data_IF_076752740099
#
_entry.id   IF_076752740099
#
_cell.length_a   1.000
_cell.length_b   1.000
_cell.length_c   1.000
_cell.angle_alpha   90.00
_cell.angle_beta   90.00
_cell.angle_gamma   90.00
#
_symmetry.space_group_name_H-M   'P 1'
#
loop_
_entity.id
_entity.type
_entity.pdbx_description
1 polymer ?
#
# COMPACT_ATOMS: atom_id res chain seq x y z
N UNK A 1 3.05 -6.41 -0.78
CA UNK A 1 3.18 -5.34 0.21
C UNK A 1 3.79 -3.90 -0.98
N UNK A 2 3.00 -2.80 -0.48
CA UNK A 2 3.57 -1.45 -1.41
C UNK A 2 3.95 -0.09 -0.65
N UNK A 3 4.45 0.79 -1.29
CA UNK A 3 4.78 1.99 -0.31
C UNK A 3 3.75 2.85 -0.80
N UNK A 4 2.89 3.75 -0.04
CA UNK A 4 2.17 4.87 0.06
C UNK A 4 2.26 6.10 -0.54
N UNK A 5 1.59 6.89 -1.38
CA UNK A 5 1.95 8.34 -1.70
C UNK A 5 0.50 8.72 -1.86
N UNK A 6 -1.06 8.01 -2.27
CA UNK A 6 -1.83 8.62 -2.77
C UNK A 6 -3.54 7.49 -2.45
N UNK A 7 -4.54 8.23 -2.35
CA UNK A 7 -5.71 7.66 -2.18
C UNK A 7 -5.39 6.58 -3.31
N UNK A 8 -5.42 7.39 -4.88
CA UNK A 8 -5.14 6.76 -6.08
C UNK A 8 -3.82 5.35 -5.82
N UNK A 9 -3.07 5.28 -5.04
CA UNK A 9 -2.34 3.96 -5.74
C UNK A 9 -3.26 2.87 -5.16
N UNK A 10 -4.52 2.65 -4.97
CA UNK A 10 -5.52 1.60 -4.95
C UNK A 10 -6.15 1.20 -6.14
N UNK A 11 -6.14 2.01 -7.07
CA UNK A 11 -6.34 2.27 -8.28
C UNK A 11 -5.32 1.90 -9.19
N UNK A 12 -4.10 2.22 -8.90
CA UNK A 12 -3.35 2.22 -9.86
C UNK A 12 -2.53 0.36 -9.36
N UNK A 13 -2.75 -0.06 -8.08
CA UNK A 13 -2.08 -1.74 -7.86
C UNK A 13 -2.75 -2.47 -8.16
N UNK A 14 -4.50 -2.24 -8.12
CA UNK A 14 -5.22 -3.25 -8.92
C UNK A 14 -5.66 -3.00 -10.41
N UNK A 15 -5.24 -1.89 -11.03
CA UNK A 15 -5.22 -1.64 -12.53
C UNK A 15 -4.10 -2.88 -12.75
N UNK A 16 -3.38 -2.89 -12.40
CA UNK A 16 -1.93 -4.11 -12.18
C UNK A 16 -2.09 -5.19 -12.24
N UNK A 17 -2.76 -5.69 -10.84
CA UNK A 17 -3.03 -7.09 -10.34
C UNK A 17 -4.26 -6.84 -9.20
N UNK A 18 -5.44 -7.99 -9.50
CA UNK A 18 -6.33 -7.97 -9.17
C UNK A 18 -6.06 -8.28 -7.86
N UNK A 19 -6.15 -7.94 -6.81
CA UNK A 19 -6.16 -7.97 -5.07
C UNK A 19 -7.32 -7.56 -4.02
N UNK A 20 -7.57 -7.48 -3.16
CA UNK A 20 -8.15 -6.74 -2.12
C UNK A 20 -7.17 -5.93 -1.23
N UNK A 21 -7.45 -4.95 -0.64
CA UNK A 21 -6.97 -4.46 0.41
C UNK A 21 -7.30 -4.40 1.15
N UNK A 22 -6.33 -3.90 2.47
CA UNK A 22 -6.50 -3.65 3.86
C UNK A 22 -6.19 -2.83 4.43
N UNK A 23 -7.81 -1.92 4.47
CA UNK A 23 -8.02 -0.76 4.81
C UNK A 23 -8.47 -0.25 6.48
N UNK A 24 -8.62 0.98 6.94
CA UNK A 24 -8.64 1.81 8.60
C UNK A 24 -10.33 1.42 7.59
N UNK A 25 -11.28 0.61 8.72
CA UNK A 25 -12.69 1.43 8.96
C UNK A 25 -13.53 2.63 8.83
N UNK A 26 -12.44 3.70 9.07
CA UNK A 26 -12.77 5.49 8.87
C UNK A 26 -12.32 5.15 7.40
N UNK A 27 -12.03 4.74 6.00
CA UNK A 27 -11.86 5.28 5.15
C UNK A 27 -13.11 4.79 4.25
N UNK A 28 -13.86 3.82 4.89
CA UNK A 28 -15.57 3.74 4.82
C UNK A 28 -16.07 4.61 4.54
N UNK A 29 -15.89 5.31 5.68
CA UNK A 29 -16.85 7.10 5.61
C UNK A 29 -16.65 8.19 4.50
N UNK A 30 -15.69 8.26 3.50
CA UNK A 30 -15.26 9.04 2.26
C UNK A 30 -16.04 8.33 1.22
N UNK A 31 -16.82 9.28 0.76
CA UNK A 31 -17.37 8.97 -0.31
C UNK A 31 -16.83 8.19 -1.60
N UNK A 32 -15.88 9.05 -2.23
CA UNK A 32 -15.20 8.85 -3.37
C UNK A 32 -14.08 7.79 -3.18
N UNK A 33 -13.51 7.65 -1.90
CA UNK A 33 -12.49 6.25 -1.51
C UNK A 33 -13.12 5.00 -0.72
N UNK A 34 -14.53 5.42 -0.99
CA UNK A 34 -15.06 3.72 -0.05
C UNK A 34 -15.52 3.29 -0.92
N UNK A 35 -16.18 4.28 -2.28
CA UNK A 35 -16.72 3.53 -3.73
C UNK A 35 -15.28 2.68 -4.15
N UNK A 36 -14.57 3.06 -4.33
CA UNK A 36 -13.08 2.84 -4.83
C UNK A 36 -12.71 1.03 -4.25
N UNK A 37 -12.61 1.80 -2.55
CA UNK A 37 -12.03 0.55 -2.11
C UNK A 37 -13.35 -0.46 -1.77
N UNK A 38 -14.50 -0.20 -1.91
CA UNK A 38 -15.58 -1.09 -2.07
C UNK A 38 -15.42 -2.00 -3.13
N UNK A 39 -15.41 -1.32 -4.66
CA UNK A 39 -14.59 -2.37 -6.10
C UNK A 39 -13.69 -2.98 -5.72
N UNK A 40 -12.77 -2.57 -4.83
CA UNK A 40 -11.65 -3.52 -5.04
C UNK A 40 -11.53 -4.90 -3.93
N UNK A 41 -12.86 -4.92 -3.14
CA UNK A 41 -13.21 -6.18 -2.22
C UNK A 41 -12.61 -5.75 -0.65
N UNK A 42 -12.61 -4.56 -0.28
CA UNK A 42 -10.91 -4.17 0.75
C UNK A 42 -11.64 -4.28 1.79
N UNK A 43 -10.81 -5.37 2.88
CA UNK A 43 -10.94 -5.51 3.74
C UNK A 43 -10.66 -4.63 5.10
N UNK A 44 -11.70 -3.43 5.53
CA UNK A 44 -11.80 -3.05 6.42
C UNK A 44 -11.56 -3.57 7.71
N UNK A 45 -10.77 -3.11 8.58
CA UNK A 45 -10.00 -3.04 10.10
C UNK A 45 -10.47 -2.25 11.10
N UNK A 46 -10.81 -2.60 11.64
CA UNK A 46 -10.91 -1.57 13.17
C UNK A 46 -9.94 -1.94 14.12
N UNK A 47 -8.94 -0.43 14.21
CA UNK A 47 -7.54 -0.74 15.45
C UNK A 47 -7.58 -0.40 16.75
N UNK A 48 -8.63 -0.20 16.84
CA UNK A 48 -8.60 0.47 18.34
C UNK A 48 -8.27 -0.37 19.76
N UNK A 49 -8.03 -1.35 19.50
CA UNK A 49 -7.49 -2.61 20.84
C UNK A 49 -6.85 -3.27 20.48
N UNK A 50 -5.80 -3.59 21.54
CA UNK A 50 -4.71 -4.81 20.96
C UNK A 50 -5.43 -6.34 21.19
N UNK A 51 -6.88 -6.11 21.33
CA UNK A 51 -7.55 -7.51 21.02
C UNK A 51 -8.19 -7.49 19.10
N UNK A 52 -8.51 -6.23 18.77
CA UNK A 52 -8.92 -5.84 17.87
C UNK A 52 -7.64 -6.00 16.71
N UNK A 53 -6.38 -5.78 16.96
CA UNK A 53 -5.54 -5.61 16.39
C UNK A 53 -4.90 -7.47 16.19
N UNK A 54 -5.30 -8.30 16.86
CA UNK A 54 -4.96 -9.63 17.18
C UNK A 54 -6.24 -9.96 16.08
N UNK A 55 -7.28 -9.69 15.84
CA UNK A 55 -8.43 -10.36 14.79
C UNK A 55 -8.10 -9.56 13.83
N UNK A 56 -7.72 -8.60 13.84
CA UNK A 56 -7.37 -8.15 12.28
C UNK A 56 -5.66 -9.36 11.73
N UNK A 57 -5.04 -9.68 12.19
CA UNK A 57 -4.10 -10.77 12.20
C UNK A 57 -4.67 -11.69 11.69
N UNK A 58 -5.64 -12.13 12.15
CA UNK A 58 -6.34 -13.46 12.07
C UNK A 58 -7.36 -13.79 10.78
N UNK A 59 -7.84 -12.61 10.59
CA UNK A 59 -8.32 -12.68 9.37
C UNK A 59 -8.05 -12.36 8.39
N UNK A 60 -7.02 -11.60 8.22
CA UNK A 60 -5.83 -11.87 6.93
C UNK A 60 -5.49 -12.93 7.16
N UNK A 61 -4.88 -13.84 8.03
CA UNK A 61 -4.21 -14.93 7.56
C UNK A 61 -5.30 -15.68 7.60
N UNK A 62 -6.22 -15.59 7.84
CA UNK A 62 -7.80 -16.97 7.08
C UNK A 62 -8.12 -16.62 5.15
N UNK A 63 -7.96 -15.15 5.47
CA UNK A 63 -8.11 -14.99 3.78
C UNK A 63 -6.48 -14.99 2.98
N UNK A 64 -6.00 -15.60 3.30
CA UNK A 64 -4.52 -15.82 2.72
C UNK A 64 -4.67 -17.08 2.79
N UNK A 65 -4.98 -17.85 3.54
CA UNK A 65 -5.23 -18.98 3.53
C UNK A 65 -6.45 -19.63 2.55
N UNK A 66 -7.16 -19.05 2.34
CA UNK A 66 -8.35 -19.01 1.47
C UNK A 66 -8.20 -18.92 0.19
N UNK A 67 -6.87 -17.99 -0.55
CA UNK A 67 -6.24 -18.01 -1.56
C UNK A 67 -6.25 -16.40 -1.76
N UNK A 68 -6.94 -15.38 -1.18
CA UNK A 68 -7.02 -14.50 -1.72
C UNK A 68 -5.53 -13.76 -1.77
N UNK A 69 -5.57 -12.59 -2.64
CA UNK A 69 -4.45 -11.83 -2.95
C UNK A 69 -4.58 -10.50 -2.23
N UNK A 70 -3.69 -10.20 -1.44
CA UNK A 70 -4.11 -9.05 -0.09
C UNK A 70 -3.44 -7.61 -0.81
N UNK A 71 -3.37 -6.90 -0.73
CA UNK A 71 -2.64 -5.45 -0.87
C UNK A 71 -2.75 -5.10 0.41
N UNK A 72 -1.64 -4.47 0.96
CA UNK A 72 -1.06 -3.72 2.15
C UNK A 72 -0.29 -2.63 1.97
N UNK A 73 -0.31 -1.84 2.65
CA UNK A 73 0.54 -0.19 2.76
C UNK A 73 1.18 -0.60 4.12
N UNK A 74 2.41 -0.81 4.21
CA UNK A 74 2.30 -1.37 5.59
C UNK A 74 3.59 0.34 5.89
N UNK A 75 3.32 1.32 5.39
CA UNK A 75 3.93 2.55 6.30
C UNK A 75 2.24 3.18 6.78
N UNK A 76 1.30 2.69 6.56
CA UNK A 76 0.20 3.42 7.59
C UNK A 76 -0.60 4.10 7.17
N UNK A 77 0.16 5.44 6.40
CA UNK A 77 -0.33 6.71 5.97
C UNK A 77 0.60 6.91 4.49
N UNK A 78 0.09 7.96 3.95
CA UNK A 78 0.66 8.43 2.72
C UNK A 78 1.89 9.54 2.90
N UNK A 79 2.72 8.87 2.26
CA UNK A 79 3.96 10.20 2.06
C UNK A 79 3.86 10.73 1.00
N UNK A 80 5.06 11.89 0.80
CA UNK A 80 5.35 12.27 -0.74
C UNK A 80 5.99 11.72 -2.05
N UNK A 81 6.34 10.40 -1.34
CA UNK A 81 7.13 9.65 -2.42
C UNK A 81 8.56 9.80 -2.20
N UNK A 82 8.97 10.60 -1.66
CA UNK A 82 10.58 11.14 -1.61
C UNK A 82 11.24 9.90 -0.85
N UNK A 83 10.36 9.79 0.07
CA UNK A 83 11.41 8.71 1.28
C UNK A 83 10.57 7.55 1.77
N UNK A 84 10.60 6.36 2.04
CA UNK A 84 10.00 5.48 2.55
C UNK A 84 9.66 5.71 4.00
N UNK A 85 8.38 5.89 4.56
CA UNK A 85 8.29 6.11 5.64
C UNK A 85 8.28 4.52 6.59
N UNK A 86 8.76 4.38 8.03
CA UNK A 86 8.81 3.23 8.41
C UNK A 86 7.94 2.47 8.49
N UNK A 87 8.04 0.98 8.22
CA UNK A 87 6.94 -0.05 8.36
C UNK A 87 6.17 -0.55 9.59
N UNK A 88 5.28 -0.92 9.10
CA UNK A 88 4.27 -0.73 10.71
C UNK A 88 4.76 -2.50 10.44
N UNK A 89 5.18 -3.72 11.32
CA UNK A 89 5.40 -4.67 11.05
C UNK A 89 4.60 -5.72 11.55
N UNK A 90 3.12 -4.98 12.22
CA UNK A 90 2.06 -6.04 12.50
C UNK A 90 1.13 -6.67 11.45
N UNK A 91 0.85 -6.25 10.43
CA UNK A 91 0.13 -6.87 8.93
C UNK A 91 1.19 -8.01 8.34
N UNK A 92 2.28 -7.73 8.64
CA UNK A 92 3.02 -9.19 8.36
C UNK A 92 3.40 -10.25 8.76
N UNK A 93 2.45 -10.13 10.24
CA UNK A 93 2.63 -11.44 11.05
C UNK A 93 1.68 -12.21 10.76
N UNK A 94 0.50 -11.61 9.85
CA UNK A 94 -0.39 -12.20 9.39
C UNK A 94 -0.44 -13.24 8.09
N UNK A 95 0.97 -12.70 7.03
CA UNK A 95 1.77 -13.46 6.22
C UNK A 95 2.15 -14.30 7.11
N UNK A 96 3.10 -14.23 7.85
CA UNK A 96 4.11 -15.02 8.72
C UNK A 96 3.00 -16.66 9.36
N UNK A 97 1.88 -16.14 9.54
CA UNK A 97 0.97 -16.87 10.50
C UNK A 97 0.19 -17.91 9.58
N UNK A 98 0.23 -17.47 7.99
CA UNK A 98 -0.26 -18.17 6.62
C UNK A 98 0.80 -18.67 6.04
N UNK A 99 2.35 -18.49 6.54
CA UNK A 99 3.41 -19.08 5.76
C UNK A 99 3.01 -18.43 4.05
N UNK A 100 2.45 -17.17 4.21
CA UNK A 100 2.19 -16.54 2.29
C UNK A 100 3.39 -16.32 2.29
N UNK A 101 3.84 -15.85 1.29
CA UNK A 101 4.71 -14.99 0.48
C UNK A 101 4.26 -13.68 0.35
N UNK A 102 4.79 -12.45 0.34
CA UNK A 102 4.50 -11.22 -0.07
C UNK A 102 5.81 -10.77 -1.19
N UNK A 103 5.60 -10.09 -1.63
CA UNK A 103 5.83 -9.54 -2.86
C UNK A 103 5.90 -7.85 -3.11
N UNK A 104 7.61 -7.68 -2.48
CA UNK A 104 7.57 -5.91 -2.49
C UNK A 104 7.21 -5.41 -3.86
N UNK A 105 6.78 -4.45 -3.53
CA UNK A 105 5.98 -3.40 -4.54
C UNK A 105 6.33 -1.72 -4.33
N UNK A 106 7.11 -1.43 -5.62
CA UNK A 106 7.73 0.45 -5.20
C UNK A 106 6.64 1.00 -6.23
N UNK A 107 6.25 1.83 -5.92
CA UNK A 107 5.35 2.25 -6.76
C UNK A 107 5.96 3.96 -6.46
N UNK A 108 5.50 5.02 -7.82
CA UNK A 108 6.47 6.31 -8.05
C UNK A 108 4.96 7.12 -8.81
N UNK A 109 4.91 8.24 -8.87
CA UNK A 109 4.09 8.84 -10.02
C UNK A 109 5.87 10.13 -10.37
N UNK A 110 5.62 9.79 -11.72
CA UNK A 110 6.45 10.72 -12.91
C UNK A 110 5.91 11.69 -13.88
N UNK A 111 5.96 12.53 -13.66
CA UNK A 111 5.85 13.69 -15.25
C UNK A 111 6.56 13.20 -16.91
N UNK A 112 5.70 12.07 -17.15
CA UNK A 112 5.61 11.98 -18.43
C UNK A 112 6.69 12.39 -19.95
N UNK A 113 6.53 14.07 -19.33
CA UNK A 113 7.33 14.79 -20.07
C UNK A 113 8.86 15.08 -19.53
N UNK A 114 8.87 15.37 -18.39
CA UNK A 114 10.65 15.30 -17.60
C UNK A 114 11.34 14.44 -17.33
N UNK A 115 10.37 12.96 -17.03
CA UNK A 115 10.69 12.02 -16.54
C UNK A 115 11.03 12.19 -14.66
N UNK A 116 10.65 13.10 -14.01
CA UNK A 116 11.04 13.37 -12.80
C UNK A 116 10.06 13.08 -11.98
N UNK A 117 10.07 13.42 -10.90
CA UNK A 117 8.86 12.54 -9.72
C UNK A 117 8.01 13.43 -10.00
N UNK A 118 6.66 13.42 -10.18
CA UNK A 118 5.32 14.11 -10.06
C UNK A 118 4.77 13.95 -8.55
N UNK A 119 4.37 15.16 -8.08
CA UNK A 119 4.15 15.46 -6.54
C UNK A 119 2.46 15.14 -6.78
N UNK A 120 1.58 15.85 -8.03
CA UNK A 120 0.82 15.95 -8.18
C UNK A 120 -0.25 15.27 -7.62
N UNK A 121 -0.17 13.84 -7.78
CA UNK A 121 -1.09 12.62 -7.23
C UNK A 121 -1.17 13.00 -5.42
N UNK A 122 0.65 13.28 -5.24
CA UNK A 122 0.57 13.17 -3.27
C UNK A 122 -0.71 13.66 -2.75
N UNK A 123 -1.19 12.72 -1.49
CA UNK A 123 -1.82 13.01 -0.68
C UNK A 123 -0.90 12.96 0.66
N UNK A 124 -0.79 14.26 1.34
CA UNK A 124 0.03 14.36 2.26
C UNK A 124 -0.61 15.42 3.33
N UNK A 125 -0.54 15.47 4.84
CA UNK A 125 -0.48 16.54 5.23
C UNK A 125 -2.34 17.10 6.06
N UNK A 126 -1.93 18.19 5.59
CA UNK A 126 -3.52 18.88 5.97
C UNK A 126 -4.51 18.82 4.21
N UNK A 127 -3.66 18.39 3.38
CA UNK A 127 -4.41 18.09 2.09
C UNK A 127 -5.74 17.54 2.02
N UNK A 128 -6.90 18.29 1.46
CA UNK A 128 -8.20 17.45 1.65
C UNK A 128 -8.09 16.97 0.51
N UNK A 129 -8.84 15.94 -0.12
CA UNK A 129 -9.41 14.60 -1.09
C UNK A 129 -9.45 15.45 -2.29
N UNK A 130 -10.61 17.01 -2.23
CA UNK A 130 -10.88 17.51 -3.61
C UNK A 130 -9.43 18.11 -3.90
N UNK A 131 -8.53 18.49 -2.73
CA UNK A 131 -7.72 18.96 -3.61
C UNK A 131 -6.56 18.69 -3.84
N UNK A 132 -6.16 17.50 -3.61
CA UNK A 132 -5.37 16.54 -4.30
C UNK A 132 -6.06 15.82 -5.10
N UNK A 133 -7.30 15.63 -5.46
CA UNK A 133 -7.69 15.28 -7.13
C UNK A 133 -8.03 16.29 -7.65
N UNK A 134 -7.97 17.19 -7.43
CA UNK A 134 -8.26 18.71 -8.65
C UNK A 134 -6.98 19.16 -9.09
N UNK A 135 -5.52 18.61 -8.05
CA UNK A 135 -4.34 18.83 -8.48
C UNK A 135 -3.77 18.13 -9.41
N UNK A 136 -4.20 16.54 -9.43
CA UNK A 136 -3.31 15.27 -10.01
C UNK A 136 -4.42 15.29 -11.50
N UNK A 137 -5.91 15.97 -11.28
CA UNK A 137 -6.52 16.25 -12.98
C UNK A 137 -6.30 17.51 -13.13
N UNK A 138 -5.08 18.20 -13.05
CA UNK A 138 -4.57 19.40 -13.71
C UNK A 138 -3.50 19.07 -14.31
N UNK A 139 -2.76 18.45 -13.73
CA UNK A 139 -1.70 17.83 -14.06
C UNK A 139 -1.62 17.34 -15.30
N UNK A 140 -0.36 17.65 -15.90
CA UNK A 140 -0.26 16.79 -17.46
C UNK A 140 0.66 15.48 -17.21
N UNK A 141 0.35 14.82 -18.43
CA UNK A 141 1.13 13.27 -18.53
C UNK A 141 2.20 12.65 -17.10
N UNK A 142 0.62 12.83 -15.78
CA UNK A 142 1.54 11.89 -14.76
C UNK A 142 1.58 10.29 -15.31
N UNK A 143 2.20 9.99 -14.96
CA UNK A 143 2.24 8.84 -15.11
C UNK A 143 2.51 7.64 -13.79
N UNK A 144 1.94 6.56 -13.45
CA UNK A 144 2.31 5.79 -12.33
C UNK A 144 3.02 4.70 -12.89
N UNK A 145 4.09 4.77 -12.38
CA UNK A 145 5.00 3.48 -12.79
C UNK A 145 4.95 2.46 -11.11
N UNK A 146 4.74 1.22 -11.46
CA UNK A 146 4.75 0.53 -10.71
C UNK A 146 5.59 -1.34 -10.98
N UNK A 147 6.50 -1.52 -9.96
CA UNK A 147 7.51 -2.56 -10.18
C UNK A 147 7.49 -3.49 -9.03
N UNK A 148 7.59 -4.52 -9.62
CA UNK A 148 7.26 -5.79 -8.40
C UNK A 148 8.42 -6.93 -8.33
N UNK A 149 8.91 -6.80 -7.28
CA UNK A 149 9.98 -7.45 -6.85
C UNK A 149 9.66 -9.16 -6.88
N UNK A 150 10.66 -10.08 -6.39
CA UNK A 150 10.22 -11.24 -6.20
C UNK A 150 9.62 -11.55 -4.96
N UNK A 151 8.65 -12.43 -4.99
CA UNK A 151 8.06 -12.76 -4.21
C UNK A 151 8.87 -13.39 -2.69
N UNK A 152 8.89 -13.16 -1.39
CA UNK A 152 10.02 -13.78 -0.73
C UNK A 152 8.59 -14.68 0.73
N UNK A 153 9.23 -15.52 1.43
CA UNK A 153 8.48 -15.98 2.44
C UNK A 153 9.41 -15.23 3.97
N UNK A 154 8.85 -15.10 5.21
CA UNK A 154 9.63 -15.13 6.30
C UNK A 154 10.97 -15.58 6.62
N UNK A 155 11.01 -16.99 6.01
CA UNK A 155 11.94 -18.06 6.69
C UNK A 155 12.63 -17.63 7.94
N UNK A 156 12.02 -17.99 8.65
CA UNK A 156 12.59 -17.68 10.37
C UNK A 156 12.36 -16.34 10.35
N UNK A 157 12.81 -15.25 9.80
CA UNK A 157 12.68 -13.94 10.04
C UNK A 157 11.36 -13.46 10.77
N UNK A 158 11.69 -12.85 12.11
CA UNK A 158 10.25 -12.11 13.57
C UNK A 158 9.82 -11.08 12.31
N UNK A 159 8.74 -10.76 12.23
CA UNK A 159 7.97 -9.59 11.59
C UNK A 159 8.88 -8.04 11.52
N UNK A 160 9.38 -7.83 12.62
CA UNK A 160 10.39 -6.73 12.14
C UNK A 160 11.22 -6.63 11.35
N UNK A 161 12.04 -7.79 11.73
CA UNK A 161 13.35 -7.98 10.74
C UNK A 161 13.12 -8.18 9.31
N UNK A 162 11.52 -8.79 8.87
CA UNK A 162 10.80 -9.25 7.82
C UNK A 162 10.37 -7.66 7.14
N UNK A 163 9.89 -6.66 7.94
CA UNK A 163 9.13 -5.51 7.67
C UNK A 163 10.88 -4.43 7.37
N UNK A 164 11.85 -4.76 8.02
CA UNK A 164 12.79 -3.59 7.40
C UNK A 164 13.49 -4.45 5.93
N UNK A 165 13.73 -5.62 5.70
CA UNK A 165 14.00 -6.06 4.58
C UNK A 165 13.08 -5.36 3.61
N UNK A 166 11.77 -6.32 4.03
CA UNK A 166 10.80 -5.43 3.05
C UNK A 166 10.75 -3.89 2.48
N UNK A 167 10.90 -3.26 3.57
CA UNK A 167 11.17 -1.93 3.29
C UNK A 167 12.54 -1.38 2.29
N UNK A 168 13.75 -1.81 2.82
CA UNK A 168 14.86 -2.01 2.09
C UNK A 168 14.80 -2.23 0.64
N UNK A 169 14.26 -3.61 0.24
CA UNK A 169 13.63 -4.04 -1.00
C UNK A 169 13.09 -3.24 -1.94
N UNK A 170 11.78 -2.63 -1.33
CA UNK A 170 10.94 -1.56 -1.84
C UNK A 170 11.68 -0.07 -2.07
N UNK A 171 12.79 0.30 -1.33
CA UNK A 171 13.95 1.46 -1.62
C UNK A 171 14.58 1.05 -2.63
N UNK A 172 15.06 0.21 -2.68
CA UNK A 172 16.14 -0.56 -4.05
C UNK A 172 15.28 -0.45 -5.58
N UNK A 173 14.20 -1.31 -5.33
CA UNK A 173 12.84 -1.53 -6.27
C UNK A 173 12.80 0.38 -7.05
N UNK A 174 12.03 1.04 -5.76
CA UNK A 174 12.29 2.35 -6.47
C UNK A 174 13.60 2.95 -7.32
N UNK A 175 14.47 2.79 -6.49
CA UNK A 175 15.91 3.82 -7.11
C UNK A 175 16.38 3.45 -8.33
N UNK A 176 16.10 1.69 -8.46
CA UNK A 176 16.75 0.84 -9.69
C UNK A 176 15.68 1.60 -10.73
N UNK A 177 14.42 1.83 -10.73
CA UNK A 177 13.23 2.45 -11.67
C UNK A 177 13.51 3.23 -12.08
N UNK A 178 14.18 4.36 -12.05
CA UNK A 178 14.14 5.96 -12.13
C UNK A 178 15.33 6.26 -12.52
#
# INVERSE_FOLDING_TARGET
AANHISWIDIVVVHATRHCRFVSKDEIARWPLVSTLANAADTLYITRESRRDAMRVVHQIAQSLRDGDVLAIFPEGTTGDGTRLLPFHANLLQAAISADAPVQPVALQFIDGQTGTISFAPCYVGDDTLWQSLWRTLRAHDVQAVVQFGTPERAQGRDRRAWAADLRETIAQLRDDGF
#
